data_IF_662934927411
#
_entry.id   IF_662934927411
#
_cell.length_a   1.000
_cell.length_b   1.000
_cell.length_c   1.000
_cell.angle_alpha   90.00
_cell.angle_beta   90.00
_cell.angle_gamma   90.00
#
_symmetry.space_group_name_H-M   'P 1'
#
loop_
_entity.id
_entity.type
_entity.pdbx_description
1 polymer ?
#
# COMPACT_ATOMS: atom_id res chain seq x y z
N UNK A 1 -26.75 16.48 -21.44
CA UNK A 1 -27.26 15.92 -20.12
C UNK A 1 -25.94 14.73 -19.83
N UNK A 2 -25.16 15.06 -19.30
CA UNK A 2 -23.54 14.08 -18.79
C UNK A 2 -24.55 12.96 -17.70
N UNK A 3 -23.95 11.83 -18.06
CA UNK A 3 -24.51 10.54 -17.44
C UNK A 3 -23.84 11.04 -16.01
N UNK A 4 -25.50 10.69 -14.76
CA UNK A 4 -25.15 10.78 -13.83
C UNK A 4 -24.49 9.09 -13.02
N UNK A 5 -24.27 8.65 -13.81
CA UNK A 5 -23.95 7.21 -13.91
C UNK A 5 -22.70 6.71 -13.74
N UNK A 6 -21.36 7.75 -14.62
CA UNK A 6 -20.21 8.08 -14.47
C UNK A 6 -19.71 8.05 -12.89
N UNK A 7 -20.32 8.41 -11.93
CA UNK A 7 -19.76 8.96 -10.57
C UNK A 7 -20.02 7.95 -9.59
N UNK A 8 -20.73 6.98 -9.77
CA UNK A 8 -21.36 5.92 -8.76
C UNK A 8 -20.46 4.61 -8.50
N UNK A 9 -19.30 4.66 -9.85
CA UNK A 9 -18.58 3.21 -9.50
C UNK A 9 -17.37 3.91 -9.46
N UNK A 10 -17.10 4.44 -7.91
CA UNK A 10 -15.90 4.70 -7.48
C UNK A 10 -16.30 4.21 -5.84
N UNK A 11 -15.01 2.81 -5.74
CA UNK A 11 -14.68 2.57 -4.27
C UNK A 11 -14.99 3.65 -3.56
N UNK A 12 -15.94 4.05 -2.90
CA UNK A 12 -15.73 5.19 -1.98
C UNK A 12 -14.82 4.94 -0.61
N UNK A 13 -13.80 5.66 0.03
CA UNK A 13 -12.86 6.12 0.70
C UNK A 13 -13.80 6.14 2.23
N UNK A 14 -13.85 5.11 3.35
CA UNK A 14 -14.06 5.30 4.55
C UNK A 14 -13.94 6.51 5.11
N UNK A 15 -15.24 7.25 5.88
CA UNK A 15 -14.81 8.62 6.45
C UNK A 15 -13.69 8.36 7.61
N UNK A 16 -13.30 7.24 8.09
CA UNK A 16 -12.25 6.66 9.05
C UNK A 16 -11.09 5.93 8.37
N UNK A 17 -10.88 6.17 7.05
CA UNK A 17 -9.82 5.86 6.58
C UNK A 17 -8.97 6.83 5.70
N UNK A 18 -7.68 7.02 5.20
CA UNK A 18 -6.90 7.32 4.46
C UNK A 18 -6.53 6.57 3.51
N UNK A 19 -6.16 6.88 2.24
CA UNK A 19 -5.15 6.42 1.32
C UNK A 19 -3.77 7.23 1.14
N UNK A 20 -2.67 5.85 1.47
CA UNK A 20 -1.73 6.73 2.06
C UNK A 20 -0.91 5.67 0.42
N UNK A 21 0.00 6.85 0.34
CA UNK A 21 1.54 6.52 -1.17
C UNK A 21 2.43 5.59 -0.61
N UNK A 22 2.68 4.30 -0.88
CA UNK A 22 4.25 4.16 -0.97
C UNK A 22 4.93 3.44 -1.94
N UNK A 23 6.04 4.26 -1.90
CA UNK A 23 7.52 3.79 -2.44
C UNK A 23 8.11 3.16 -2.12
N UNK A 24 8.15 1.55 -3.12
CA UNK A 24 8.87 0.28 -2.73
C UNK A 24 9.79 0.14 -3.29
N UNK A 25 10.86 -0.71 -2.78
CA UNK A 25 12.35 -0.66 -3.48
C UNK A 25 11.80 -2.23 -3.96
N UNK A 26 12.74 -3.20 -4.73
CA UNK A 26 12.90 -4.15 -5.25
C UNK A 26 12.58 -5.17 -4.10
N UNK A 27 13.39 -5.28 -3.38
CA UNK A 27 13.56 -5.95 -1.77
C UNK A 27 12.19 -5.84 -0.92
N UNK A 28 11.86 -4.48 -1.10
CA UNK A 28 10.75 -4.08 -0.16
C UNK A 28 9.00 -4.26 -0.81
N UNK A 29 8.72 -5.31 -1.65
CA UNK A 29 7.46 -6.02 -2.52
C UNK A 29 8.14 -7.26 -2.70
N UNK A 30 6.41 -7.56 -2.59
CA UNK A 30 5.94 -9.17 -3.01
C UNK A 30 6.39 -9.53 -4.71
N UNK A 31 7.34 -10.30 -4.88
CA UNK A 31 7.50 -10.83 -6.22
C UNK A 31 6.52 -10.93 -7.26
N UNK A 32 5.88 -11.91 -6.67
CA UNK A 32 4.12 -11.57 -7.40
C UNK A 32 3.45 -10.31 -7.22
N UNK A 33 3.47 -9.62 -8.29
CA UNK A 33 2.98 -8.02 -8.36
C UNK A 33 1.59 -8.12 -7.76
N UNK A 34 1.86 -6.71 -6.49
CA UNK A 34 0.17 -6.36 -5.98
C UNK A 34 -1.13 -5.64 -7.23
N UNK A 35 -2.17 -6.05 -7.20
CA UNK A 35 -2.90 -5.62 -8.07
C UNK A 35 -4.15 -4.72 -6.45
N UNK A 36 -4.59 -4.06 -7.22
CA UNK A 36 -6.34 -3.36 -6.38
C UNK A 36 -7.01 -4.78 -6.07
N UNK A 37 -7.57 -4.30 -4.89
CA UNK A 37 -7.94 -5.29 -4.20
C UNK A 37 -7.09 -6.37 -3.12
N UNK A 38 -5.81 -6.02 -3.28
CA UNK A 38 -5.28 -7.00 -2.28
C UNK A 38 -5.29 -6.98 -0.95
N UNK A 39 -4.74 -7.89 0.07
CA UNK A 39 -4.99 -8.04 1.19
C UNK A 39 -3.18 -7.91 1.65
N UNK A 40 -3.12 -6.98 2.21
CA UNK A 40 -1.39 -6.39 2.67
C UNK A 40 -1.06 -6.02 3.54
N UNK A 41 0.19 -6.61 4.30
CA UNK A 41 0.54 -6.52 5.77
C UNK A 41 1.83 -5.20 5.77
N UNK A 42 2.28 -4.58 6.01
CA UNK A 42 2.97 -3.23 6.37
C UNK A 42 4.08 -3.68 7.32
N UNK A 43 5.46 -3.79 7.23
CA UNK A 43 6.30 -3.67 8.16
C UNK A 43 7.55 -2.39 8.32
N UNK A 44 7.94 -2.30 9.15
CA UNK A 44 8.95 -1.22 9.48
C UNK A 44 10.30 -1.96 9.13
N UNK A 45 11.27 -1.23 7.82
CA UNK A 45 12.40 -2.05 7.75
C UNK A 45 13.10 -0.91 7.64
N UNK A 46 14.91 -1.12 8.32
CA UNK A 46 15.45 -0.18 8.40
C UNK A 46 16.43 -0.32 6.85
N UNK A 47 16.82 0.95 6.12
CA UNK A 47 17.90 1.05 5.50
C UNK A 47 18.95 0.85 5.12
N UNK A 48 19.42 0.79 6.05
CA UNK A 48 21.05 0.39 6.20
C UNK A 48 21.33 -0.47 7.59
N UNK A 49 20.71 -1.57 7.47
CA UNK A 49 20.93 -2.52 8.12
C UNK A 49 20.95 -2.58 9.54
N UNK A 50 20.28 -1.21 10.28
CA UNK A 50 20.29 -0.71 11.16
C UNK A 50 18.93 -2.08 11.85
N UNK A 51 19.13 -2.04 13.25
CA UNK A 51 18.21 -3.10 14.06
C UNK A 51 17.09 -2.51 14.40
N UNK A 52 17.00 -1.07 14.71
CA UNK A 52 15.86 -0.02 14.95
C UNK A 52 15.48 0.94 13.51
N UNK A 53 14.63 1.55 13.75
CA UNK A 53 13.86 2.37 12.88
C UNK A 53 13.01 3.33 13.49
N UNK A 54 13.19 4.68 14.53
CA UNK A 54 12.51 5.65 15.10
C UNK A 54 11.94 5.21 16.41
N UNK A 55 13.18 4.05 16.84
CA UNK A 55 12.96 3.80 18.49
C UNK A 55 12.41 2.30 18.11
N UNK A 56 11.70 2.18 17.12
CA UNK A 56 11.32 0.39 17.56
C UNK A 56 12.09 -0.53 16.34
N UNK A 57 11.90 -1.61 16.90
CA UNK A 57 12.70 -2.47 16.11
C UNK A 57 12.65 -2.92 14.44
N UNK A 58 13.44 -2.87 13.83
CA UNK A 58 13.01 -3.17 12.08
C UNK A 58 12.51 -4.37 12.54
N UNK A 59 11.42 -5.00 11.68
CA UNK A 59 10.25 -6.08 11.47
C UNK A 59 9.21 -5.42 12.33
N UNK A 60 8.90 -4.26 12.81
CA UNK A 60 7.34 -4.22 13.65
C UNK A 60 6.76 -3.51 12.39
N UNK A 61 5.26 -4.31 13.04
CA UNK A 61 4.46 -4.57 12.14
C UNK A 61 3.69 -3.28 12.08
N UNK A 62 3.46 -2.48 10.82
CA UNK A 62 2.56 -0.97 10.75
C UNK A 62 1.47 -0.97 10.98
N UNK A 63 1.19 -1.54 10.01
CA UNK A 63 -0.41 -2.42 9.65
C UNK A 63 -0.39 -3.71 9.19
N UNK A 64 -1.51 -4.95 10.23
CA UNK A 64 -1.59 -5.63 10.23
C UNK A 64 -2.29 -6.23 8.90
N UNK A 65 -3.39 -5.47 8.42
CA UNK A 65 -3.83 -5.39 7.25
C UNK A 65 -4.64 -4.33 6.82
N UNK A 66 -4.21 -4.35 5.36
CA UNK A 66 -4.51 -3.00 4.98
C UNK A 66 -5.04 -3.62 3.33
N UNK A 67 -5.98 -3.38 2.29
CA UNK A 67 -6.28 -2.87 1.13
C UNK A 67 -4.91 -2.09 0.29
N UNK A 68 -5.07 -2.81 -1.09
CA UNK A 68 -4.35 -2.02 -1.77
C UNK A 68 -5.42 -1.82 -2.91
N UNK A 69 -5.38 -0.23 -2.97
CA UNK A 69 -6.48 0.63 -3.44
C UNK A 69 -6.04 0.63 -5.39
N UNK A 70 -4.43 1.29 -5.36
CA UNK A 70 -4.18 0.85 -7.00
C UNK A 70 -2.61 0.67 -6.50
N UNK A 71 -2.29 -0.29 -7.45
CA UNK A 71 -0.90 -0.25 -7.70
C UNK A 71 -0.10 0.20 -9.36
N UNK A 72 0.93 0.94 -8.96
CA UNK A 72 1.76 1.43 -10.09
C UNK A 72 3.12 0.95 -10.76
N UNK A 73 4.06 0.40 -11.29
CA UNK A 73 5.07 0.74 -11.82
C UNK A 73 5.56 2.23 -12.32
N UNK A 74 6.46 2.53 -11.30
CA UNK A 74 7.41 4.16 -12.26
C UNK A 74 7.75 3.15 -13.13
N UNK A 75 7.25 3.30 -14.33
CA UNK A 75 7.72 3.46 -15.62
C UNK A 75 6.69 3.93 -17.06
N UNK A 76 6.69 4.90 -17.27
CA UNK A 76 5.95 6.02 -18.13
C UNK A 76 5.97 4.55 -19.65
N UNK A 77 4.95 3.84 -19.65
CA UNK A 77 4.54 3.11 -20.87
C UNK A 77 4.59 1.71 -20.86
N UNK A 78 4.71 0.64 -19.99
CA UNK A 78 5.01 -0.52 -19.83
C UNK A 78 3.81 -1.29 -20.59
N UNK A 79 3.68 -1.41 -21.51
CA UNK A 79 3.34 -2.61 -22.36
C UNK A 79 3.35 -3.98 -21.73
N UNK A 80 2.21 -4.83 -21.24
CA UNK A 80 2.61 -5.79 -20.45
C UNK A 80 3.15 -6.55 -20.97
N UNK A 81 3.82 -7.06 -19.97
CA UNK A 81 4.96 -8.01 -20.16
C UNK A 81 6.70 -7.50 -19.62
N UNK A 82 6.97 -6.42 -19.49
CA UNK A 82 8.32 -5.96 -18.66
C UNK A 82 8.30 -6.28 -17.64
N UNK A 83 8.94 -6.16 -16.96
CA UNK A 83 9.60 -6.29 -15.71
C UNK A 83 10.43 -5.00 -15.71
N UNK A 84 10.16 -3.80 -14.96
CA UNK A 84 10.88 -2.74 -14.85
C UNK A 84 11.69 -2.62 -13.63
N UNK A 85 12.93 -2.62 -13.95
CA UNK A 85 14.03 -2.30 -12.31
C UNK A 85 13.32 -1.46 -11.26
N UNK A 86 12.61 -0.55 -11.55
CA UNK A 86 12.52 0.85 -10.42
C UNK A 86 11.47 0.73 -9.93
N UNK A 87 11.20 1.32 -8.62
CA UNK A 87 10.50 1.54 -7.78
C UNK A 87 8.78 1.38 -8.32
N UNK A 88 8.17 0.24 -7.26
CA UNK A 88 6.64 -0.18 -7.20
C UNK A 88 6.15 1.07 -6.11
N UNK A 89 4.96 2.02 -7.29
CA UNK A 89 3.93 2.65 -6.31
C UNK A 89 2.99 1.79 -5.91
N UNK A 90 2.23 1.93 -4.52
CA UNK A 90 1.22 1.03 -4.30
C UNK A 90 0.78 2.10 -3.26
N UNK A 91 -0.61 2.55 -3.75
CA UNK A 91 -1.58 3.12 -2.53
C UNK A 91 -2.32 2.29 -1.32
N UNK A 92 -2.41 2.51 -0.52
CA UNK A 92 -2.94 1.58 0.82
C UNK A 92 -4.22 2.29 1.40
N UNK A 93 -4.97 1.71 1.81
CA UNK A 93 -6.35 2.27 2.49
C UNK A 93 -5.47 1.71 4.04
N UNK A 94 -6.11 2.79 5.18
CA UNK A 94 -5.29 2.73 6.55
C UNK A 94 -6.42 3.46 6.65
N UNK A 95 -6.63 3.22 8.46
CA UNK A 95 -7.18 3.75 9.33
C UNK A 95 -6.68 5.02 9.65
N UNK A 96 -7.50 5.91 9.43
CA UNK A 96 -7.07 7.65 9.77
C UNK A 96 -6.29 7.63 11.11
N UNK A 97 -5.99 6.58 12.20
CA UNK A 97 -5.25 6.62 13.68
C UNK A 97 -3.85 6.60 12.87
N UNK A 98 -3.93 5.23 12.15
CA UNK A 98 -2.23 5.10 11.85
C UNK A 98 -1.83 5.74 10.81
N UNK A 99 -2.74 6.51 9.76
CA UNK A 99 -1.93 7.12 8.89
C UNK A 99 -0.70 7.95 9.10
N UNK A 100 -0.54 8.62 10.13
CA UNK A 100 0.17 9.30 10.47
C UNK A 100 1.71 8.82 10.18
N UNK A 101 1.63 7.40 11.36
CA UNK A 101 3.06 6.36 11.20
C UNK A 101 3.35 5.97 10.15
N UNK A 102 2.06 5.35 8.87
CA UNK A 102 2.61 4.64 7.70
C UNK A 102 3.22 5.95 7.11
N UNK A 103 2.28 7.04 7.07
CA UNK A 103 3.35 8.22 5.98
C UNK A 103 4.71 8.78 6.46
N UNK A 104 5.18 8.85 7.75
CA UNK A 104 6.01 8.99 8.28
C UNK A 104 7.32 7.95 8.07
N UNK A 105 6.92 6.68 7.78
CA UNK A 105 7.71 5.34 7.51
C UNK A 105 7.78 5.45 5.85
N UNK A 106 6.54 5.73 5.12
CA UNK A 106 6.53 5.65 3.33
C UNK A 106 7.34 6.70 2.84
N UNK A 107 7.30 7.68 3.63
CA UNK A 107 8.45 9.05 3.52
C UNK A 107 9.53 8.59 3.31
N UNK A 108 9.99 7.94 4.40
CA UNK A 108 11.81 7.55 5.18
C UNK A 108 11.78 6.33 4.07
N UNK A 109 11.18 5.84 3.16
CA UNK A 109 11.34 4.55 2.27
C UNK A 109 11.39 3.60 3.46
N UNK A 110 11.08 3.34 4.57
CA UNK A 110 10.91 2.33 5.58
C UNK A 110 9.83 1.04 5.40
N UNK A 111 9.36 0.85 4.27
CA UNK A 111 8.38 0.10 4.49
C UNK A 111 8.41 -0.82 3.52
N UNK A 112 7.96 -2.27 4.20
CA UNK A 112 7.88 -3.49 2.91
C UNK A 112 6.92 -4.11 3.16
N UNK A 113 6.10 -4.85 2.26
CA UNK A 113 4.91 -5.31 2.05
C UNK A 113 4.68 -6.68 2.14
N UNK A 114 3.71 -7.20 2.52
CA UNK A 114 3.89 -8.91 2.72
C UNK A 114 2.40 -9.05 2.33
N UNK A 115 2.07 -10.03 0.56
CA UNK A 115 0.61 -10.06 0.41
C UNK A 115 0.01 -11.26 1.81
N UNK A 116 -1.07 -10.80 2.03
CA UNK A 116 -1.88 -12.14 3.00
C UNK A 116 -3.23 -12.60 2.12
N UNK A 117 -3.41 -13.89 2.51
CA UNK A 117 -4.21 -14.45 2.01
C UNK A 117 -5.45 -13.56 1.65
N UNK A 118 -6.36 -14.61 -0.06
CA UNK A 118 -7.08 -13.13 -0.07
C UNK A 118 -8.47 -13.21 0.79
N UNK A 119 -8.80 -14.13 1.80
CA UNK A 119 -9.40 -14.03 2.26
C UNK A 119 -9.60 -13.33 3.82
N UNK A 120 -8.35 -12.61 3.91
CA UNK A 120 -8.01 -11.91 4.90
C UNK A 120 -8.50 -10.28 4.55
N UNK A 121 -9.25 -9.92 5.60
CA UNK A 121 -10.32 -8.59 5.84
C UNK A 121 -9.48 -7.70 6.79
N UNK A 122 -9.38 -6.62 6.56
CA UNK A 122 -8.94 -5.15 6.97
C UNK A 122 -9.46 -4.87 7.82
N UNK A 123 -9.21 -3.80 8.73
CA UNK A 123 -9.98 -3.35 9.80
C UNK A 123 -10.81 -2.38 9.08
N UNK A 124 -10.15 -1.96 7.95
CA UNK A 124 -10.91 -0.70 7.29
C UNK A 124 -10.65 -1.28 5.84
N UNK A 125 -11.73 -1.24 5.24
CA UNK A 125 -12.06 -1.89 3.87
C UNK A 125 -13.09 -0.86 3.10
N UNK A 126 -13.00 -0.81 1.51
CA UNK A 126 -13.49 0.13 0.66
C UNK A 126 -15.01 -0.58 0.72
N UNK A 127 -16.10 0.55 0.69
CA UNK A 127 -17.48 0.06 1.11
C UNK A 127 -17.79 0.28 -0.73
N UNK A 128 -18.53 -0.70 -1.12
CA UNK A 128 -19.37 -0.52 -2.27
C UNK A 128 -20.55 0.14 -2.22
N UNK A 129 -20.65 1.08 -2.84
CA UNK A 129 -22.50 1.48 -2.59
C UNK A 129 -23.05 1.03 -4.12
#
# INVERSE_FOLDING_TARGET
MLNRTMFLAGDTVPADAAVVGVVLGPEQRPTEGLAAGDAVRAYLVAADGSTTVTGQPAGTVLLDAARVVASGTTGAGSVAGQVGTDSGTVSLLVPTADAAGVVAAAAAGQVALVRLADATTPSVDLVRE
#
